data_IF_686305103363
#
_entry.id   IF_686305103363
#
_cell.length_a   1.000
_cell.length_b   1.000
_cell.length_c   1.000
_cell.angle_alpha   90.00
_cell.angle_beta   90.00
_cell.angle_gamma   90.00
#
_symmetry.space_group_name_H-M   'P 1'
#
loop_
_entity.id
_entity.type
_entity.pdbx_description
1 polymer ?
#
# COMPACT_ATOMS: atom_id res chain seq x y z
N UNK A 1 20.49 14.44 -9.31
CA UNK A 1 21.09 15.27 -8.10
C UNK A 1 21.98 16.12 -8.64
N UNK A 2 22.44 17.01 -7.60
CA UNK A 2 23.45 17.90 -8.39
C UNK A 2 24.55 16.92 -7.41
N UNK A 3 25.47 16.84 -8.31
CA UNK A 3 26.99 16.38 -7.71
C UNK A 3 28.12 16.89 -7.28
N UNK A 4 28.66 16.99 -6.01
CA UNK A 4 29.86 17.97 -5.63
C UNK A 4 31.14 16.99 -5.52
N UNK A 5 31.76 17.99 -5.92
CA UNK A 5 33.35 17.26 -6.00
C UNK A 5 34.87 18.48 -6.33
N UNK A 6 35.60 17.89 -6.38
CA UNK A 6 37.02 18.83 -6.76
C UNK A 6 37.88 19.01 -8.19
N UNK A 7 37.72 20.00 -8.65
CA UNK A 7 39.08 19.74 -9.65
C UNK A 7 40.40 19.58 -9.04
N UNK A 8 41.24 18.84 -10.09
CA UNK A 8 42.22 18.33 -9.65
C UNK A 8 43.57 18.59 -10.46
N UNK A 9 44.20 19.55 -10.23
CA UNK A 9 45.14 19.63 -10.89
C UNK A 9 46.25 18.88 -11.11
N UNK A 10 46.89 18.51 -12.44
CA UNK A 10 47.53 17.75 -13.39
C UNK A 10 48.94 17.77 -12.80
N UNK A 11 49.20 18.35 -12.33
CA UNK A 11 51.07 18.86 -11.41
C UNK A 11 51.11 19.40 -10.14
N UNK A 12 50.38 19.61 -9.83
CA UNK A 12 50.05 20.12 -8.17
C UNK A 12 49.46 19.54 -7.22
N UNK A 13 48.25 18.88 -8.45
CA UNK A 13 47.60 17.92 -7.40
C UNK A 13 46.29 19.05 -6.57
N UNK A 14 45.75 20.09 -6.59
CA UNK A 14 45.55 21.74 -6.06
C UNK A 14 44.39 21.16 -6.55
N UNK A 15 43.36 21.02 -5.24
CA UNK A 15 41.96 20.72 -5.44
C UNK A 15 40.91 21.71 -4.77
N UNK A 16 39.96 21.91 -5.63
CA UNK A 16 39.55 23.75 -6.31
C UNK A 16 37.94 22.79 -6.19
N UNK A 17 36.88 23.37 -5.42
CA UNK A 17 35.26 22.68 -4.91
C UNK A 17 35.06 22.97 -6.46
N UNK A 18 33.75 22.31 -6.99
CA UNK A 18 33.07 22.59 -8.18
C UNK A 18 32.11 21.40 -7.87
N UNK A 19 30.14 22.38 -8.60
CA UNK A 19 29.14 21.28 -8.39
C UNK A 19 29.15 20.94 -10.34
N UNK A 20 28.27 20.08 -10.68
CA UNK A 20 28.05 19.28 -11.48
C UNK A 20 26.56 19.20 -11.36
N UNK A 21 26.01 20.12 -12.39
CA UNK A 21 24.25 19.97 -12.18
C UNK A 21 24.19 19.35 -13.93
N UNK A 22 22.51 18.77 -13.51
CA UNK A 22 22.36 18.14 -14.56
C UNK A 22 21.65 18.09 -15.55
N UNK A 23 21.90 18.16 -16.36
CA UNK A 23 21.23 19.17 -18.04
C UNK A 23 19.75 19.20 -18.06
N UNK A 24 18.94 20.25 -17.51
CA UNK A 24 17.46 20.06 -17.36
C UNK A 24 17.01 21.19 -18.29
N UNK A 25 16.09 20.82 -18.88
CA UNK A 25 15.33 21.71 -20.24
C UNK A 25 13.75 21.69 -19.79
N UNK A 26 12.98 23.09 -20.51
CA UNK A 26 11.39 22.98 -20.47
C UNK A 26 10.91 21.84 -21.70
N UNK A 27 10.29 21.77 -21.61
CA UNK A 27 9.83 20.74 -22.88
C UNK A 27 8.07 20.78 -23.01
N UNK A 28 7.45 20.89 -23.73
CA UNK A 28 5.80 20.44 -23.84
C UNK A 28 5.72 19.34 -24.34
N UNK A 29 5.34 17.82 -23.04
CA UNK A 29 5.31 16.64 -23.63
C UNK A 29 3.54 16.28 -23.55
N UNK A 30 3.25 15.97 -24.83
CA UNK A 30 1.75 15.64 -25.29
C UNK A 30 1.54 14.37 -24.14
N UNK A 31 0.36 13.75 -23.15
CA UNK A 31 -0.21 13.15 -22.61
C UNK A 31 -1.38 13.07 -23.65
N UNK A 32 -1.78 11.26 -23.43
CA UNK A 32 -2.77 10.91 -24.69
C UNK A 32 -3.98 10.47 -23.34
N UNK A 33 -3.60 10.27 -22.32
CA UNK A 33 -4.46 10.44 -21.52
C UNK A 33 -5.19 11.55 -21.08
N UNK A 34 -4.58 12.49 -21.26
CA UNK A 34 -4.91 13.75 -20.54
C UNK A 34 -5.40 14.89 -22.11
N UNK A 35 -5.55 14.17 -23.17
CA UNK A 35 -5.31 14.55 -24.76
C UNK A 35 -4.73 16.58 -24.18
N UNK A 36 -3.79 16.62 -23.85
CA UNK A 36 -3.08 17.94 -23.73
C UNK A 36 -1.70 18.02 -23.61
N UNK A 37 -1.03 18.53 -24.04
CA UNK A 37 0.67 19.02 -24.23
C UNK A 37 0.73 19.78 -22.33
N UNK A 38 1.68 18.92 -21.94
CA UNK A 38 1.85 19.51 -20.44
C UNK A 38 3.38 20.01 -20.23
N UNK A 39 3.42 21.39 -19.81
CA UNK A 39 4.98 21.54 -20.05
C UNK A 39 5.43 21.78 -19.07
N UNK A 40 6.56 20.56 -18.47
CA UNK A 40 7.42 20.22 -17.22
C UNK A 40 8.72 20.31 -17.50
N UNK A 41 10.15 20.67 -16.55
CA UNK A 41 10.82 20.46 -16.12
C UNK A 41 11.48 19.38 -16.29
N UNK A 42 12.07 18.34 -17.62
CA UNK A 42 12.38 17.48 -17.22
C UNK A 42 14.38 17.34 -17.84
N UNK A 43 14.82 16.72 -16.88
CA UNK A 43 16.36 16.21 -17.31
C UNK A 43 16.52 15.53 -18.71
N UNK A 44 17.68 15.96 -19.74
CA UNK A 44 18.32 14.71 -20.44
C UNK A 44 17.73 12.93 -20.78
N UNK A 45 18.15 12.89 -19.49
CA UNK A 45 17.99 11.35 -19.30
C UNK A 45 16.43 10.89 -19.38
N UNK A 46 15.69 11.67 -18.60
CA UNK A 46 14.49 11.58 -18.71
C UNK A 46 13.79 11.24 -19.76
N UNK A 47 13.65 12.46 -20.59
CA UNK A 47 13.87 12.67 -22.08
C UNK A 47 13.95 11.28 -22.82
N UNK A 48 14.94 10.77 -22.61
CA UNK A 48 15.39 9.35 -23.37
C UNK A 48 14.58 8.70 -23.57
N UNK A 49 14.46 8.77 -21.65
CA UNK A 49 13.46 6.97 -20.65
C UNK A 49 11.95 7.11 -21.30
N UNK A 50 11.61 8.66 -21.78
CA UNK A 50 10.05 8.71 -22.35
C UNK A 50 10.24 8.19 -23.58
N UNK A 51 10.83 8.71 -24.37
CA UNK A 51 10.99 8.29 -25.89
C UNK A 51 10.92 6.27 -25.81
N UNK A 52 12.14 5.98 -24.86
CA UNK A 52 12.06 4.35 -24.98
C UNK A 52 10.97 3.79 -24.60
N UNK A 53 9.69 4.03 -23.86
CA UNK A 53 8.94 3.77 -23.01
C UNK A 53 7.68 3.90 -23.88
N UNK A 54 7.68 5.33 -24.62
CA UNK A 54 6.48 5.47 -25.95
C UNK A 54 5.80 6.56 -25.72
N UNK A 55 5.90 7.46 -24.46
CA UNK A 55 5.20 8.24 -24.05
C UNK A 55 5.47 8.73 -22.74
N UNK A 56 4.46 9.89 -22.44
CA UNK A 56 4.70 10.23 -21.16
C UNK A 56 4.14 9.90 -19.84
N UNK A 57 3.06 9.33 -20.49
CA UNK A 57 1.78 8.26 -19.55
C UNK A 57 2.44 7.10 -19.06
N UNK A 58 2.83 6.49 -20.32
CA UNK A 58 4.08 5.10 -20.27
C UNK A 58 4.90 5.35 -18.80
N UNK A 59 5.77 6.06 -18.71
CA UNK A 59 6.81 6.91 -18.16
C UNK A 59 5.73 6.75 -16.35
N UNK A 60 5.07 7.19 -16.56
CA UNK A 60 4.77 7.93 -14.94
C UNK A 60 3.56 6.70 -14.66
N UNK A 61 3.11 6.36 -15.72
CA UNK A 61 2.41 4.85 -14.98
C UNK A 61 3.23 3.45 -14.61
N UNK A 62 4.42 3.73 -14.95
CA UNK A 62 5.72 2.54 -14.53
C UNK A 62 5.08 1.88 -13.07
N UNK A 63 5.08 1.11 -13.24
CA UNK A 63 4.42 -0.18 -11.79
C UNK A 63 6.43 -0.15 -10.96
N UNK A 64 7.45 -0.31 -11.77
CA UNK A 64 8.74 -0.62 -10.52
C UNK A 64 9.15 0.73 -9.77
N UNK A 65 9.49 0.28 -8.29
CA UNK A 65 9.37 0.86 -7.41
C UNK A 65 10.49 1.98 -7.30
N UNK A 66 11.65 1.33 -8.13
CA UNK A 66 12.77 2.51 -8.44
C UNK A 66 11.84 3.66 -9.65
N UNK A 67 11.17 3.46 -10.80
CA UNK A 67 10.28 4.62 -10.98
C UNK A 67 9.64 5.78 -9.94
N UNK A 68 8.73 5.25 -9.02
CA UNK A 68 8.13 6.07 -8.18
C UNK A 68 9.11 6.90 -7.51
N UNK A 69 9.98 5.85 -6.96
CA UNK A 69 11.18 6.87 -6.35
C UNK A 69 11.65 8.11 -7.30
N UNK A 70 11.54 8.06 -8.48
CA UNK A 70 12.77 8.93 -9.35
C UNK A 70 11.54 10.26 -9.62
N UNK A 71 9.87 9.77 -9.13
CA UNK A 71 9.51 10.58 -10.19
C UNK A 71 8.84 12.50 -9.14
N UNK A 72 9.18 12.25 -8.09
CA UNK A 72 9.31 13.31 -7.52
C UNK A 72 7.45 14.01 -7.28
N UNK A 73 7.64 15.00 -6.24
CA UNK A 73 6.23 15.60 -6.31
C UNK A 73 5.24 15.61 -7.26
N UNK A 74 5.85 16.59 -8.47
CA UNK A 74 5.67 17.13 -9.61
C UNK A 74 4.81 15.73 -10.57
N UNK A 75 5.53 14.57 -10.52
CA UNK A 75 5.65 13.82 -11.54
C UNK A 75 4.49 12.67 -10.51
N UNK A 76 4.66 12.82 -9.22
CA UNK A 76 3.50 12.06 -8.24
C UNK A 76 2.36 12.53 -8.61
N UNK A 77 2.11 13.88 -9.07
CA UNK A 77 1.09 14.70 -9.00
C UNK A 77 0.41 14.43 -10.39
N UNK A 78 1.12 14.58 -11.41
CA UNK A 78 0.83 13.91 -13.08
C UNK A 78 0.27 12.46 -12.99
N UNK A 79 1.11 12.08 -12.48
CA UNK A 79 0.93 9.91 -12.19
C UNK A 79 -1.03 10.15 -11.34
N UNK A 80 -1.01 10.74 -10.34
CA UNK A 80 -2.36 10.90 -9.66
C UNK A 80 -3.26 11.30 -10.66
N UNK A 81 -3.11 12.48 -11.15
CA UNK A 81 -4.27 13.53 -12.61
C UNK A 81 -4.42 12.23 -13.54
N UNK A 82 -3.29 11.64 -14.31
CA UNK A 82 -3.60 10.60 -15.19
C UNK A 82 -4.27 9.59 -15.14
N UNK A 83 -4.14 8.47 -13.38
CA UNK A 83 -4.87 7.60 -12.73
C UNK A 83 -6.15 7.95 -12.72
N UNK A 84 -6.67 9.43 -12.29
CA UNK A 84 -8.29 10.01 -12.21
C UNK A 84 -8.87 9.59 -13.86
N UNK A 85 -7.78 9.72 -14.87
CA UNK A 85 -8.87 10.04 -16.20
C UNK A 85 -9.58 8.41 -16.52
N UNK A 86 -10.66 8.02 -16.84
CA UNK A 86 -11.75 7.14 -17.49
C UNK A 86 -10.69 6.48 -18.44
N UNK A 87 -9.95 6.66 -19.32
CA UNK A 87 -9.04 6.42 -19.78
C UNK A 87 -7.81 5.15 -19.59
N UNK A 88 -7.63 5.69 -18.49
CA UNK A 88 -6.73 4.86 -17.75
C UNK A 88 -7.14 4.00 -16.71
N UNK A 89 -8.26 4.23 -15.82
CA UNK A 89 -8.82 3.54 -15.01
C UNK A 89 -9.22 2.21 -16.05
N UNK A 90 -10.24 2.62 -17.00
CA UNK A 90 -11.00 1.10 -17.95
C UNK A 90 -10.15 0.26 -18.38
N UNK A 91 -8.55 1.13 -18.73
CA UNK A 91 -7.10 0.49 -19.23
C UNK A 91 -7.36 -0.45 -17.82
N UNK A 92 -7.40 -0.16 -16.78
CA UNK A 92 -6.57 -0.79 -15.34
C UNK A 92 -7.78 -2.02 -15.05
N UNK A 93 -9.29 -1.45 -15.22
CA UNK A 93 -10.16 -2.67 -15.53
C UNK A 93 -10.28 -3.74 -16.34
N UNK A 94 -9.79 -3.72 -17.84
CA UNK A 94 -9.50 -4.32 -18.19
C UNK A 94 -8.47 -5.67 -18.29
N UNK A 95 -6.80 -4.89 -17.72
CA UNK A 95 -5.91 -5.89 -17.05
C UNK A 95 -6.70 -6.72 -15.91
N UNK A 96 -7.06 -5.68 -14.97
CA UNK A 96 -8.07 -6.82 -13.91
C UNK A 96 -8.49 -8.06 -14.09
N UNK A 97 -9.45 -7.64 -15.10
CA UNK A 97 -9.94 -8.58 -16.02
C UNK A 97 -9.67 -9.78 -16.52
N UNK A 98 -8.57 -9.19 -18.00
CA UNK A 98 -7.57 -10.52 -17.87
C UNK A 98 -6.94 -11.48 -16.45
N UNK A 99 -5.90 -10.56 -15.52
CA UNK A 99 -5.93 -11.70 -14.14
C UNK A 99 -6.70 -11.99 -13.51
N UNK A 100 -8.43 -12.18 -13.70
CA UNK A 100 -9.31 -12.88 -12.85
C UNK A 100 -9.67 -12.02 -12.02
N UNK A 101 -9.07 -10.67 -11.57
CA UNK A 101 -9.44 -9.60 -10.38
C UNK A 101 -10.62 -8.81 -10.69
N UNK A 102 -11.76 -8.62 -9.64
CA UNK A 102 -12.44 -7.78 -9.75
C UNK A 102 -12.62 -6.85 -10.17
N UNK A 103 -13.24 -6.23 -11.18
CA UNK A 103 -13.22 -4.85 -11.51
C UNK A 103 -13.81 -3.81 -10.33
N UNK A 104 -12.68 -2.44 -10.50
CA UNK A 104 -12.85 -1.51 -9.79
C UNK A 104 -14.07 -0.18 -10.32
N UNK A 105 -14.58 -0.40 -9.34
CA UNK A 105 -15.99 0.99 -9.53
C UNK A 105 -14.88 2.24 -8.67
N UNK A 106 -14.84 2.80 -9.62
CA UNK A 106 -13.90 4.58 -9.32
C UNK A 106 -15.03 5.25 -8.26
N UNK A 107 -15.93 5.57 -9.32
CA UNK A 107 -16.76 6.52 -8.50
C UNK A 107 -17.49 6.13 -7.04
N UNK A 108 -17.85 4.89 -7.37
CA UNK A 108 -18.31 3.91 -5.79
C UNK A 108 -17.10 4.63 -5.11
N UNK A 109 -16.29 3.99 -4.89
CA UNK A 109 -14.70 4.08 -4.41
C UNK A 109 -14.39 6.09 -3.98
N UNK A 110 -14.72 6.31 -4.97
CA UNK A 110 -14.76 8.00 -4.50
C UNK A 110 -15.83 8.73 -3.28
N UNK A 111 -17.01 7.84 -3.52
CA UNK A 111 -17.81 8.23 -2.97
C UNK A 111 -18.13 7.70 -1.45
N UNK A 112 -17.34 6.56 -1.37
CA UNK A 112 -16.98 5.98 -0.14
C UNK A 112 -16.04 6.69 0.67
N UNK A 113 -14.83 7.15 0.33
CA UNK A 113 -13.75 7.52 0.19
C UNK A 113 -14.72 9.29 0.86
N UNK A 114 -15.26 9.70 0.24
CA UNK A 114 -15.76 11.19 0.78
C UNK A 114 -16.86 10.45 2.29
N UNK A 115 -16.99 9.79 2.27
CA UNK A 115 -18.25 9.73 3.64
C UNK A 115 -16.89 9.18 4.25
N UNK A 116 -16.04 8.98 4.30
CA UNK A 116 -15.45 8.53 5.80
C UNK A 116 -15.30 9.32 6.69
N UNK A 117 -16.01 9.49 8.17
CA UNK A 117 -15.76 10.03 9.03
C UNK A 117 -14.58 10.97 9.02
N UNK A 118 -14.64 12.01 9.36
CA UNK A 118 -13.73 13.13 10.01
C UNK A 118 -12.74 12.68 10.50
N UNK A 119 -13.51 12.14 11.80
CA UNK A 119 -13.18 11.44 13.33
C UNK A 119 -11.97 10.74 13.02
N UNK A 120 -11.60 9.98 11.92
CA UNK A 120 -10.58 8.88 11.58
C UNK A 120 -9.23 9.52 11.32
N UNK A 121 -9.48 11.13 10.54
CA UNK A 121 -8.11 12.07 10.02
C UNK A 121 -7.95 12.49 11.69
N UNK A 122 -8.89 12.67 12.85
CA UNK A 122 -8.33 13.24 13.76
C UNK A 122 -7.81 12.53 15.01
N UNK A 123 -8.22 10.91 15.18
CA UNK A 123 -7.48 10.22 15.48
C UNK A 123 -5.85 10.16 14.90
N UNK A 124 -5.85 9.94 13.55
CA UNK A 124 -4.25 10.17 13.31
C UNK A 124 -3.13 11.30 13.74
N UNK A 125 -3.93 12.42 13.57
CA UNK A 125 -3.20 13.65 14.12
C UNK A 125 -3.11 13.73 15.71
N UNK A 126 -3.99 12.92 16.41
CA UNK A 126 -3.56 12.69 18.01
C UNK A 126 -2.59 12.07 18.13
N UNK A 127 -2.26 11.30 17.16
CA UNK A 127 -0.75 10.22 17.46
C UNK A 127 -0.64 9.27 18.27
N UNK A 128 -2.24 8.60 18.41
CA UNK A 128 -2.81 8.02 19.67
C UNK A 128 -2.22 6.84 18.42
N UNK A 129 -1.67 5.62 18.80
CA UNK A 129 -1.43 4.71 18.03
C UNK A 129 -2.62 4.05 18.05
N UNK A 130 -3.14 3.64 16.54
CA UNK A 130 -3.67 2.62 15.98
C UNK A 130 -3.72 1.67 16.86
N UNK A 131 -4.61 0.53 17.64
CA UNK A 131 -4.51 -0.93 18.06
C UNK A 131 -4.70 -1.12 17.35
N UNK A 132 -4.01 -1.73 16.04
CA UNK A 132 -3.90 -2.63 15.59
C UNK A 132 -3.81 -3.96 15.95
N UNK A 133 -5.00 -4.26 16.49
CA UNK A 133 -5.21 -5.32 17.91
C UNK A 133 -4.49 -6.75 17.11
N UNK A 134 -3.26 -7.01 16.96
CA UNK A 134 -2.18 -8.08 16.60
C UNK A 134 -2.56 -8.70 18.11
N UNK A 135 -3.40 -10.14 18.20
CA UNK A 135 -3.65 -10.97 18.39
C UNK A 135 -2.54 -12.27 18.85
N UNK A 136 -1.19 -11.59 19.60
CA UNK A 136 -0.48 -12.21 20.41
C UNK A 136 -0.80 -13.96 20.58
N UNK A 137 -0.05 -14.78 19.39
CA UNK A 137 -0.59 -16.08 19.28
C UNK A 137 0.12 -16.73 20.39
N UNK A 138 -0.31 -17.24 21.62
CA UNK A 138 -0.25 -17.90 22.42
C UNK A 138 0.78 -18.81 22.54
N UNK A 139 2.01 -19.37 23.29
CA UNK A 139 3.34 -20.18 22.56
C UNK A 139 2.26 -21.38 22.60
N UNK A 140 3.10 -22.12 21.74
CA UNK A 140 2.58 -23.41 21.35
C UNK A 140 3.57 -24.54 22.44
N UNK A 141 3.05 -24.65 23.66
CA UNK A 141 3.84 -25.77 24.97
C UNK A 141 3.54 -27.09 23.98
N UNK A 142 4.51 -27.41 23.80
CA UNK A 142 5.19 -29.12 23.19
C UNK A 142 5.44 -29.43 24.66
N UNK A 143 4.82 -30.12 25.40
CA UNK A 143 4.36 -31.12 26.77
C UNK A 143 4.38 -31.83 25.96
N UNK A 144 5.56 -33.19 25.81
CA UNK A 144 6.06 -34.44 25.62
C UNK A 144 5.77 -35.06 26.97
N UNK A 145 5.01 -36.38 26.93
CA UNK A 145 4.29 -36.46 28.01
C UNK A 145 5.62 -38.06 29.08
N UNK A 146 5.58 -37.38 30.17
CA UNK A 146 6.48 -38.09 31.55
C UNK A 146 5.76 -38.26 32.81
N UNK A 147 5.14 -39.53 32.17
CA UNK A 147 4.87 -40.84 33.81
C UNK A 147 4.96 -40.61 35.34
N UNK A 148 3.66 -40.58 35.55
CA UNK A 148 2.94 -40.75 37.03
C UNK A 148 3.91 -40.69 37.84
N UNK A 149 3.44 -40.16 39.50
CA UNK A 149 3.76 -40.78 40.55
C UNK A 149 2.85 -40.13 41.43
N UNK A 150 2.04 -41.23 42.55
CA UNK A 150 1.01 -40.62 43.30
C UNK A 150 0.85 -39.62 44.49
N UNK A 151 -0.37 -39.20 44.74
CA UNK A 151 -0.67 -39.02 46.11
C UNK A 151 -1.48 -37.68 46.35
N UNK A 152 -2.75 -37.95 46.72
CA UNK A 152 -3.92 -37.52 47.74
C UNK A 152 -4.43 -35.99 47.86
N UNK A 153 -5.51 -35.84 48.13
CA UNK A 153 -6.00 -34.61 48.14
C UNK A 153 -7.18 -34.00 47.26
N UNK A 154 -8.95 -34.09 48.32
CA UNK A 154 -10.15 -34.22 48.18
C UNK A 154 -10.06 -31.96 48.05
N UNK A 155 -10.42 -30.96 47.38
CA UNK A 155 -11.14 -29.88 47.63
C UNK A 155 -12.16 -29.73 46.57
N UNK A 156 -13.63 -30.41 46.49
CA UNK A 156 -14.80 -29.63 46.80
C UNK A 156 -14.33 -28.88 45.10
N UNK A 157 -15.46 -29.47 44.15
CA UNK A 157 -16.49 -28.79 43.12
C UNK A 157 -16.41 -27.15 42.37
N UNK A 158 -16.15 -27.52 41.02
CA UNK A 158 -17.40 -26.84 39.88
C UNK A 158 -17.37 -27.43 39.12
N UNK A 159 -18.71 -27.26 38.19
CA UNK A 159 -19.52 -27.90 37.41
C UNK A 159 -18.91 -28.11 35.85
N UNK A 160 -18.48 -29.24 35.67
CA UNK A 160 -18.06 -29.35 33.92
C UNK A 160 -18.85 -28.59 32.74
N UNK A 161 -17.82 -28.69 31.96
CA UNK A 161 -18.78 -27.39 30.40
C UNK A 161 -19.22 -28.61 29.97
N UNK A 162 -19.98 -29.40 30.32
CA UNK A 162 -20.94 -30.69 29.86
C UNK A 162 -22.64 -29.93 29.96
N UNK A 163 -22.49 -28.64 31.12
CA UNK A 163 -23.82 -28.15 31.43
C UNK A 163 -24.01 -27.12 30.40
N UNK A 164 -23.40 -27.00 29.99
CA UNK A 164 -22.72 -25.43 28.76
C UNK A 164 -23.68 -26.06 27.31
N UNK A 165 -23.01 -27.09 27.09
CA UNK A 165 -23.47 -27.89 25.83
C UNK A 165 -25.24 -28.04 25.92
N UNK A 166 -25.37 -28.77 27.11
CA UNK A 166 -26.48 -29.79 27.37
C UNK A 166 -27.36 -28.06 26.70
N UNK A 167 -27.09 -27.14 27.65
CA UNK A 167 -27.74 -25.37 27.59
C UNK A 167 -28.06 -24.98 26.15
N UNK A 168 -27.08 -25.12 25.47
CA UNK A 168 -27.20 -24.56 23.64
C UNK A 168 -27.87 -25.45 22.81
N UNK A 169 -27.66 -26.88 23.22
CA UNK A 169 -28.49 -28.41 22.13
C UNK A 169 -29.91 -28.28 22.58
N UNK A 170 -30.50 -27.57 24.09
CA UNK A 170 -31.92 -27.42 24.29
C UNK A 170 -32.61 -26.28 23.77
N UNK A 171 -31.36 -25.26 23.74
CA UNK A 171 -32.03 -23.60 22.68
C UNK A 171 -32.18 -24.23 21.60
N UNK A 172 -31.48 -25.07 20.81
CA UNK A 172 -31.90 -25.46 19.35
C UNK A 172 -32.81 -26.34 19.11
N UNK A 173 -32.75 -26.97 19.86
CA UNK A 173 -33.81 -27.82 19.79
C UNK A 173 -35.47 -27.01 19.99
N UNK A 174 -35.52 -25.93 20.91
CA UNK A 174 -37.10 -25.63 21.27
C UNK A 174 -37.00 -24.56 19.88
N UNK A 175 -36.01 -23.77 19.41
CA UNK A 175 -36.22 -22.83 18.06
C UNK A 175 -36.54 -23.38 17.12
N UNK A 176 -36.44 -25.40 16.53
CA UNK A 176 -37.11 -25.89 15.55
C UNK A 176 -38.57 -26.10 15.71
N UNK A 177 -39.09 -26.62 17.07
CA UNK A 177 -40.07 -26.65 17.04
C UNK A 177 -41.69 -25.31 16.77
N UNK A 178 -40.91 -24.63 16.82
CA UNK A 178 -41.46 -22.78 16.39
C UNK A 178 -41.59 -22.44 15.28
N UNK A 179 -40.54 -23.06 14.49
CA UNK A 179 -40.09 -23.05 12.39
C UNK A 179 -41.26 -24.17 12.11
N UNK A 180 -42.46 -25.42 12.48
CA UNK A 180 -42.62 -25.74 11.86
C UNK A 180 -44.49 -25.66 11.87
#
# INVERSE_FOLDING_TARGET
RIQFGNNVSRKTEIKTRRSWYPNIKRKALFSKALNRRIRVRVSTRVMRTIDKVGGLDEYLLGEKSARIKTLGMEGWRLRCMIMATKTVQDRFNSQRRALGLPELDYELLATELNQLPTELLDAEMSGEPLEFGVEEEQPFDEGFESVDVLGGGEATSSPRPEQFQQRVDEALSKNWEQAR
#
